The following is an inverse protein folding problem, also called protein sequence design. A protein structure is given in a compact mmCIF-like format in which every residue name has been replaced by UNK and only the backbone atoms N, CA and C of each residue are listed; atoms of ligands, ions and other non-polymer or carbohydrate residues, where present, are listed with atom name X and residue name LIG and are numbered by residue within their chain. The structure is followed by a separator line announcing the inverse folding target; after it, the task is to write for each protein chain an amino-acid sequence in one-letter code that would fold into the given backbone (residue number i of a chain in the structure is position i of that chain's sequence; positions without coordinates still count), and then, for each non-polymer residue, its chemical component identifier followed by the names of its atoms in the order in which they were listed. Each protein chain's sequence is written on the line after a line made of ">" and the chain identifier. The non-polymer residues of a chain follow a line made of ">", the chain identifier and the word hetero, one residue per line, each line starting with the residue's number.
data_IF_685758364608
#
_entry.id   IF_685758364608
#
_cell.length_a   1.000
_cell.length_b   1.000
_cell.length_c   1.000
_cell.angle_alpha   90.00
_cell.angle_beta   90.00
_cell.angle_gamma   90.00
#
_symmetry.space_group_name_H-M   'P 1'
#
loop_
_entity.id
_entity.type
_entity.pdbx_description
1 polymer ?
#
# COMPACT_ATOMS: atom_id res chain seq x y z
N UNK A 1 12.88 -46.89 -26.82
CA UNK A 1 13.27 -45.97 -27.55
C UNK A 1 12.12 -44.79 -27.56
N UNK A 2 13.24 -43.67 -26.82
CA UNK A 2 12.24 -42.66 -26.58
C UNK A 2 13.07 -41.40 -26.47
N UNK A 3 13.62 -40.81 -27.56
CA UNK A 3 14.47 -39.53 -27.78
C UNK A 3 13.41 -38.01 -28.45
N UNK A 4 12.16 -38.34 -28.61
CA UNK A 4 10.97 -37.52 -29.01
C UNK A 4 10.25 -37.21 -27.63
N UNK A 5 9.71 -37.77 -26.82
CA UNK A 5 9.38 -37.09 -25.56
C UNK A 5 9.42 -35.96 -25.23
N UNK A 6 7.68 -35.19 -25.13
CA UNK A 6 7.90 -33.71 -25.78
C UNK A 6 6.70 -33.60 -24.57
N UNK A 7 7.48 -32.29 -23.36
CA UNK A 7 6.64 -31.95 -22.09
C UNK A 7 5.99 -30.60 -22.98
N UNK A 8 4.78 -30.69 -23.25
CA UNK A 8 3.71 -29.43 -24.27
C UNK A 8 2.17 -29.10 -23.52
N UNK A 9 1.56 -28.24 -23.67
CA UNK A 9 0.24 -28.06 -23.31
C UNK A 9 -0.69 -28.78 -24.53
N UNK A 10 -1.89 -29.41 -24.36
CA UNK A 10 -2.49 -29.61 -24.96
C UNK A 10 -3.07 -28.99 -26.39
N UNK A 11 -2.97 -29.29 -27.56
CA UNK A 11 -3.31 -28.18 -28.66
C UNK A 11 -4.74 -27.33 -28.30
N UNK A 12 -5.14 -26.05 -28.40
CA UNK A 12 -6.28 -25.59 -27.94
C UNK A 12 -6.71 -25.28 -26.06
N UNK A 13 -5.32 -26.06 -25.98
CA UNK A 13 -5.78 -25.31 -24.21
C UNK A 13 -4.78 -24.35 -23.56
N UNK A 14 -4.94 -24.20 -22.97
CA UNK A 14 -4.04 -23.02 -21.93
C UNK A 14 -4.15 -23.69 -20.57
N UNK A 15 -2.48 -23.14 -19.54
CA UNK A 15 -2.35 -23.45 -18.57
C UNK A 15 -2.91 -22.14 -17.74
N UNK A 16 -4.58 -21.49 -17.50
CA UNK A 16 -5.32 -20.42 -17.09
C UNK A 16 -5.43 -21.16 -15.48
N UNK A 17 -4.66 -20.83 -14.47
CA UNK A 17 -5.10 -20.63 -13.03
C UNK A 17 -4.21 -20.09 -12.65
N UNK A 18 -4.41 -19.25 -11.20
CA UNK A 18 -4.07 -17.83 -10.81
C UNK A 18 -2.43 -19.03 -9.91
N UNK A 19 -1.96 -19.98 -10.07
CA UNK A 19 -0.77 -20.32 -10.03
C UNK A 19 0.53 -20.96 -10.58
N UNK A 20 -0.52 -20.69 -12.08
CA UNK A 20 0.22 -21.20 -13.16
C UNK A 20 1.82 -20.84 -13.20
N UNK A 21 2.40 -20.02 -12.48
CA UNK A 21 3.74 -19.49 -12.80
C UNK A 21 4.74 -20.34 -12.13
N UNK A 22 4.43 -20.92 -11.14
CA UNK A 22 4.91 -21.59 -9.79
C UNK A 22 5.76 -22.24 -10.57
N UNK A 23 5.17 -22.81 -11.70
CA UNK A 23 5.94 -24.50 -13.17
C UNK A 23 7.41 -23.72 -13.56
N UNK A 24 7.49 -22.43 -13.30
CA UNK A 24 8.96 -21.94 -13.68
C UNK A 24 9.65 -21.72 -12.33
N UNK A 25 9.41 -22.16 -11.01
CA UNK A 25 9.92 -22.56 -10.12
C UNK A 25 10.69 -23.64 -9.81
N UNK A 26 9.38 -24.53 -10.47
CA UNK A 26 9.83 -26.07 -10.49
C UNK A 26 10.79 -26.47 -11.74
N UNK A 27 10.82 -25.69 -12.69
CA UNK A 27 11.64 -26.21 -13.59
C UNK A 27 13.06 -26.37 -13.80
N UNK A 28 13.95 -27.62 -13.32
CA UNK A 28 15.04 -27.68 -13.10
C UNK A 28 16.35 -26.94 -14.38
N UNK A 29 15.48 -26.78 -15.49
CA UNK A 29 16.48 -26.53 -16.65
C UNK A 29 16.13 -25.06 -17.63
N UNK A 30 14.98 -24.27 -16.84
CA UNK A 30 14.79 -22.97 -17.66
C UNK A 30 14.38 -23.34 -18.97
N UNK A 31 14.02 -24.31 -18.89
CA UNK A 31 12.80 -24.74 -20.41
C UNK A 31 11.35 -23.60 -20.10
N UNK A 32 10.90 -23.57 -18.91
CA UNK A 32 9.89 -22.95 -18.55
C UNK A 32 10.51 -21.59 -17.77
N UNK A 33 9.87 -20.41 -18.45
CA UNK A 33 10.62 -19.28 -17.86
C UNK A 33 9.17 -18.13 -18.19
N UNK A 34 9.49 -16.94 -17.12
CA UNK A 34 8.35 -16.08 -17.67
C UNK A 34 8.70 -15.03 -18.46
N UNK A 35 7.68 -15.08 -19.03
CA UNK A 35 7.69 -13.96 -20.39
C UNK A 35 8.55 -12.42 -20.04
N UNK A 36 7.81 -12.46 -18.94
CA UNK A 36 7.97 -10.69 -18.41
C UNK A 36 9.57 -10.98 -17.83
N UNK A 37 10.34 -11.99 -17.16
CA UNK A 37 11.67 -11.71 -16.96
C UNK A 37 12.72 -12.21 -18.24
N UNK A 38 12.01 -12.37 -19.16
CA UNK A 38 13.02 -13.40 -19.97
C UNK A 38 13.82 -12.42 -20.58
N UNK A 39 15.07 -12.57 -21.14
CA UNK A 39 16.26 -11.69 -21.50
C UNK A 39 16.72 -10.15 -20.65
N UNK A 40 16.01 -10.29 -19.86
CA UNK A 40 15.69 -9.05 -18.60
C UNK A 40 17.32 -8.67 -17.72
N UNK A 41 17.66 -9.89 -17.13
CA UNK A 41 19.22 -10.11 -16.35
C UNK A 41 19.17 -11.77 -16.39
N UNK A 42 20.61 -11.77 -15.72
CA UNK A 42 20.89 -12.42 -15.57
C UNK A 42 21.25 -13.14 -14.00
N UNK A 43 20.67 -14.12 -13.59
CA UNK A 43 20.79 -14.60 -11.78
C UNK A 43 21.89 -13.93 -11.11
N UNK A 44 23.16 -14.19 -11.59
CA UNK A 44 23.98 -13.27 -10.51
C UNK A 44 24.14 -12.09 -10.62
N UNK A 45 23.46 -11.29 -11.28
CA UNK A 45 23.33 -10.05 -11.33
C UNK A 45 22.29 -9.57 -10.68
N UNK A 46 21.70 -10.21 -9.58
CA UNK A 46 20.03 -10.37 -9.24
C UNK A 46 20.62 -10.30 -7.59
N UNK A 47 20.71 -9.45 -6.82
CA UNK A 47 20.38 -9.68 -5.36
C UNK A 47 19.02 -9.89 -5.02
N UNK A 48 18.71 -10.85 -3.90
CA UNK A 48 17.61 -11.34 -3.90
C UNK A 48 17.55 -10.78 -2.23
N UNK A 49 16.28 -9.96 -2.14
CA UNK A 49 15.81 -9.42 -1.01
C UNK A 49 14.28 -10.12 -0.39
N UNK A 50 14.65 -10.74 0.93
CA UNK A 50 13.30 -10.90 1.59
C UNK A 50 12.40 -10.35 1.48
N UNK A 51 11.46 -10.44 1.40
CA UNK A 51 10.02 -9.56 1.41
C UNK A 51 8.68 -10.35 1.39
N UNK A 52 7.59 -10.02 1.74
CA UNK A 52 6.37 -10.86 1.72
C UNK A 52 5.37 -9.98 0.45
N UNK A 53 4.29 -10.89 0.35
CA UNK A 53 3.41 -10.58 -0.61
C UNK A 53 2.17 -9.75 -0.37
N UNK A 54 2.23 -8.21 -0.99
CA UNK A 54 1.05 -7.48 -0.57
C UNK A 54 -0.07 -7.89 -1.33
N UNK A 55 -0.50 -9.17 -2.06
CA UNK A 55 -1.54 -8.92 -2.98
C UNK A 55 -2.52 -9.85 -2.58
N UNK A 56 -2.61 -10.71 -1.26
CA UNK A 56 -3.39 -11.04 -0.72
C UNK A 56 -3.13 -11.15 1.24
N UNK A 57 -4.11 -11.81 1.92
CA UNK A 57 -4.28 -11.93 3.30
C UNK A 57 -3.11 -13.24 3.73
N UNK A 58 -2.76 -14.01 2.74
CA UNK A 58 -2.07 -15.28 2.79
C UNK A 58 -0.27 -14.26 3.47
N UNK A 59 -0.23 -13.33 3.14
CA UNK A 59 0.78 -12.46 2.82
C UNK A 59 2.24 -13.49 2.98
N UNK A 60 2.06 -14.12 1.76
CA UNK A 60 2.97 -15.44 0.96
C UNK A 60 4.31 -14.60 1.48
N UNK A 61 5.36 -15.28 1.49
CA UNK A 61 7.02 -15.54 1.98
C UNK A 61 7.42 -15.17 0.86
N UNK A 62 8.28 -14.05 0.00
CA UNK A 62 8.97 -13.30 -1.03
C UNK A 62 10.22 -13.73 -1.45
N UNK A 63 11.09 -13.60 -1.81
CA UNK A 63 11.81 -12.59 -2.71
C UNK A 63 11.94 -11.84 -3.83
N UNK A 64 11.95 -10.31 -3.38
CA UNK A 64 12.35 -9.60 -4.58
C UNK A 64 13.85 -9.48 -5.27
N UNK A 65 14.20 -10.08 -6.18
CA UNK A 65 15.47 -9.94 -7.00
C UNK A 65 15.46 -8.88 -7.49
N UNK A 66 16.34 -8.04 -6.79
CA UNK A 66 16.92 -6.79 -7.24
C UNK A 66 18.28 -6.67 -8.21
N UNK A 67 18.16 -5.29 -8.94
CA UNK A 67 19.28 -5.50 -9.85
C UNK A 67 19.24 -3.54 -9.95
N UNK A 68 20.28 -2.92 -10.24
CA UNK A 68 20.20 -1.54 -9.94
C UNK A 68 19.48 -0.47 -9.09
N UNK A 69 18.94 -0.98 -7.90
CA UNK A 69 17.85 -0.13 -6.90
C UNK A 69 16.29 -0.95 -7.66
N UNK A 70 16.10 -1.54 -8.80
CA UNK A 70 15.35 -2.03 -9.23
C UNK A 70 14.84 -3.30 -9.45
N UNK A 71 13.41 -3.54 -8.30
CA UNK A 71 13.09 -5.16 -9.18
C UNK A 71 12.38 -5.66 -10.21
N UNK A 72 12.96 -7.14 -10.29
CA UNK A 72 13.04 -7.44 -11.88
C UNK A 72 12.37 -8.47 -11.77
N UNK A 73 12.30 -9.44 -10.39
CA UNK A 73 11.32 -10.52 -10.66
C UNK A 73 10.97 -10.55 -9.24
N UNK A 74 9.62 -11.64 -9.00
CA UNK A 74 9.32 -11.95 -7.33
C UNK A 74 9.17 -13.12 -7.87
N UNK A 75 9.75 -13.72 -6.44
CA UNK A 75 9.74 -15.31 -6.27
C UNK A 75 9.42 -15.88 -4.57
N UNK A 76 8.62 -16.86 -4.84
CA UNK A 76 8.65 -17.55 -3.77
C UNK A 76 9.82 -17.55 -2.76
N UNK A 77 9.15 -17.11 -1.27
CA UNK A 77 10.33 -18.32 -0.20
C UNK A 77 10.31 -19.11 0.36
N UNK A 78 10.42 -20.27 0.66
CA UNK A 78 9.85 -21.18 1.60
C UNK A 78 9.71 -20.83 2.92
N UNK A 79 7.90 -20.92 3.66
CA UNK A 79 7.78 -20.78 4.70
C UNK A 79 6.89 -21.99 4.80
N UNK A 80 7.37 -23.08 5.44
CA UNK A 80 5.82 -23.92 5.46
C UNK A 80 4.69 -23.71 6.83
N UNK A 81 4.68 -22.37 7.92
CA UNK A 81 3.79 -21.93 8.29
C UNK A 81 2.72 -20.64 7.56
N UNK A 82 2.89 -20.77 6.68
CA UNK A 82 2.57 -19.59 5.48
C UNK A 82 2.44 -19.87 3.93
N UNK A 83 3.22 -20.32 2.93
CA UNK A 83 2.84 -20.56 1.73
C UNK A 83 3.74 -21.77 1.19
N UNK A 84 4.22 -22.60 2.05
CA UNK A 84 5.12 -23.68 1.60
C UNK A 84 5.88 -23.44 0.62
N UNK A 85 6.14 -23.62 -0.29
CA UNK A 85 7.00 -23.45 -1.61
C UNK A 85 6.32 -22.51 -2.74
N UNK A 86 4.70 -22.21 -2.32
CA UNK A 86 4.18 -21.40 -3.96
C UNK A 86 3.93 -20.26 -3.15
N UNK A 87 3.53 -19.61 -4.87
CA UNK A 87 3.10 -17.99 -4.46
C UNK A 87 2.26 -18.02 -5.57
N UNK A 88 1.23 -16.77 -5.20
CA UNK A 88 0.05 -16.54 -5.85
C UNK A 88 0.67 -15.81 -7.69
N UNK A 89 -0.01 -16.20 -8.69
CA UNK A 89 0.68 -15.16 -10.10
C UNK A 89 0.17 -13.91 -10.07
N UNK A 90 -0.39 -13.54 -8.75
CA UNK A 90 -1.19 -11.84 -8.58
C UNK A 90 0.15 -11.07 -7.62
N UNK A 91 0.12 -12.18 -7.15
CA UNK A 91 1.48 -11.78 -6.20
C UNK A 91 2.64 -11.37 -6.93
N UNK A 92 3.63 -12.28 -7.54
CA UNK A 92 4.47 -12.70 -8.62
C UNK A 92 4.22 -11.54 -9.00
N UNK A 93 3.45 -10.67 -10.07
CA UNK A 93 3.98 -9.68 -10.54
C UNK A 93 3.23 -8.45 -9.94
N UNK A 94 2.92 -8.38 -8.93
CA UNK A 94 2.71 -7.23 -8.22
C UNK A 94 3.45 -6.11 -7.83
N UNK A 95 5.57 -6.60 -8.60
CA UNK A 95 6.08 -5.58 -8.22
C UNK A 95 5.82 -4.62 -9.28
N UNK A 96 4.99 -5.06 -10.39
CA UNK A 96 5.41 -3.98 -11.60
C UNK A 96 4.41 -2.88 -10.83
N UNK A 97 3.52 -2.52 -10.02
CA UNK A 97 2.97 -1.65 -9.14
C UNK A 97 4.00 -0.57 -8.57
N UNK A 98 5.29 -0.95 -8.30
CA UNK A 98 6.15 -0.61 -7.79
C UNK A 98 6.87 0.57 -8.53
N UNK A 99 7.01 0.02 -10.26
CA UNK A 99 7.29 1.61 -11.25
C UNK A 99 6.39 1.97 -11.33
N UNK A 100 5.02 1.93 -11.21
CA UNK A 100 3.82 2.26 -12.40
C UNK A 100 3.94 3.72 -12.65
N UNK A 101 3.74 4.37 -13.33
CA UNK A 101 3.76 5.67 -14.27
C UNK A 101 2.94 6.54 -13.04
N UNK A 102 1.67 6.04 -12.97
CA UNK A 102 0.87 6.38 -12.37
C UNK A 102 1.53 6.65 -10.31
N UNK A 103 3.07 6.33 -10.35
CA UNK A 103 3.91 6.74 -8.77
C UNK A 103 3.23 8.26 -8.20
N UNK A 104 3.16 8.54 -7.36
CA UNK A 104 3.20 9.88 -6.69
C UNK A 104 4.87 10.06 -6.26
N UNK A 105 5.29 11.01 -6.86
CA UNK A 105 6.66 11.14 -6.29
C UNK A 105 7.24 12.56 -5.96
N UNK A 106 5.30 13.20 -6.03
CA UNK A 106 5.38 14.67 -5.10
C UNK A 106 4.46 14.91 -4.82
N UNK A 107 4.35 16.15 -4.04
CA UNK A 107 2.89 16.27 -3.62
C UNK A 107 1.95 16.85 -4.42
N UNK A 108 0.59 16.57 -5.17
CA UNK A 108 -0.24 16.93 -5.68
C UNK A 108 -1.73 17.50 -5.06
N UNK A 109 -2.19 18.07 -5.49
CA UNK A 109 -3.20 19.44 -5.92
C UNK A 109 -3.98 18.68 -6.78
N UNK A 110 -5.29 18.00 -7.21
CA UNK A 110 -6.22 18.30 -7.95
C UNK A 110 -6.57 19.88 -9.05
N UNK A 111 -6.34 19.90 -9.87
CA UNK A 111 -7.12 21.19 -10.58
C UNK A 111 -8.41 21.03 -10.44
N UNK A 112 -9.19 22.36 -10.10
CA UNK A 112 -10.84 22.47 -9.67
C UNK A 112 -11.58 22.37 -11.08
N UNK A 113 -10.73 22.91 -12.17
CA UNK A 113 -11.50 22.89 -13.97
C UNK A 113 -11.09 21.96 -14.53
N UNK A 114 -9.60 21.60 -14.86
CA UNK A 114 -9.56 20.28 -15.51
C UNK A 114 -9.51 18.89 -14.83
N UNK A 115 -9.40 19.09 -13.58
CA UNK A 115 -9.10 17.63 -12.87
C UNK A 115 -7.74 16.95 -12.88
N UNK A 116 -6.76 17.56 -13.78
CA UNK A 116 -5.42 17.47 -13.56
C UNK A 116 -4.98 17.15 -12.08
N UNK A 117 -3.64 16.61 -12.00
CA UNK A 117 -2.86 16.52 -10.67
C UNK A 117 -1.48 17.81 -11.04
N UNK A 118 -1.45 18.95 -10.14
CA UNK A 118 -0.70 19.68 -10.38
C UNK A 118 -0.09 19.54 -9.45
N UNK A 119 1.63 19.93 -9.16
CA UNK A 119 2.68 19.42 -8.54
C UNK A 119 2.54 20.35 -7.62
N UNK A 120 2.51 20.32 -5.70
CA UNK A 120 2.53 21.22 -4.33
C UNK A 120 4.17 20.86 -4.00
N UNK A 121 4.67 21.84 -3.62
CA UNK A 121 6.00 22.38 -3.08
C UNK A 121 5.60 21.83 -1.62
N UNK A 122 6.48 20.63 -0.96
CA UNK A 122 6.31 19.53 0.21
C UNK A 122 6.18 20.21 1.88
N UNK A 123 6.97 21.11 1.81
CA UNK A 123 6.41 22.07 2.67
C UNK A 123 5.55 23.00 2.94
N UNK A 124 5.22 23.60 2.20
CA UNK A 124 3.89 24.54 2.09
C UNK A 124 2.44 22.78 2.12
N UNK A 125 2.54 22.20 1.60
CA UNK A 125 1.90 21.08 1.49
C UNK A 125 1.39 20.49 3.13
N UNK A 126 2.82 20.40 3.34
CA UNK A 126 2.43 19.85 5.19
C UNK A 126 1.65 20.72 6.16
N UNK A 127 2.67 21.52 5.64
CA UNK A 127 1.62 23.00 6.98
C UNK A 127 0.11 22.70 6.80
N UNK A 128 0.02 23.01 5.50
CA UNK A 128 -1.62 23.01 5.09
C UNK A 128 -1.99 21.85 5.59
N UNK A 129 -2.01 20.96 5.32
CA UNK A 129 -2.40 19.11 6.10
C UNK A 129 -2.68 19.63 7.68
N UNK A 130 -1.45 19.72 7.93
CA UNK A 130 -0.91 19.88 10.01
C UNK A 130 -2.49 21.13 10.04
N UNK A 131 -2.20 22.15 9.99
CA UNK A 131 -2.98 23.18 10.16
C UNK A 131 -4.39 22.79 9.86
N UNK A 132 -4.85 22.75 8.69
CA UNK A 132 -6.22 21.76 8.96
C UNK A 132 -6.92 20.79 10.15
N UNK A 133 -5.66 19.83 9.89
CA UNK A 133 -6.07 18.68 10.79
C UNK A 133 -6.57 19.24 12.33
N UNK A 134 -5.46 19.60 12.39
CA UNK A 134 -5.02 20.28 13.79
C UNK A 134 -6.34 21.44 14.53
N UNK A 135 -6.83 21.95 13.36
CA UNK A 135 -8.03 23.18 13.78
C UNK A 135 -9.10 22.38 14.04
N UNK A 136 -9.62 21.13 12.94
CA UNK A 136 -10.41 20.31 13.17
C UNK A 136 -10.98 19.83 14.48
N UNK A 137 -9.70 18.97 15.24
CA UNK A 137 -9.78 18.66 15.85
C UNK A 137 -10.46 17.35 16.22
N UNK A 138 -11.49 17.10 17.22
CA UNK A 138 -12.88 16.10 17.04
C UNK A 138 -13.20 15.66 15.80
N UNK A 139 -13.04 16.93 14.49
CA UNK A 139 -13.80 16.62 13.54
C UNK A 139 -12.95 16.36 12.31
N UNK A 140 -11.37 16.04 12.85
CA UNK A 140 -10.56 15.37 11.99
C UNK A 140 -11.13 14.06 11.83
N UNK A 141 -10.84 13.20 11.06
CA UNK A 141 -11.06 11.93 10.78
C UNK A 141 -9.79 11.03 10.37
N UNK A 142 -8.98 10.05 10.94
CA UNK A 142 -7.92 9.49 10.16
C UNK A 142 -8.42 8.11 9.77
N UNK A 143 -8.03 8.10 8.65
CA UNK A 143 -8.81 6.73 7.61
C UNK A 143 -7.48 5.92 6.90
N UNK A 144 -7.16 4.70 7.36
CA UNK A 144 -6.48 3.43 7.17
C UNK A 144 -6.17 2.48 6.21
N UNK A 145 -5.51 2.44 5.06
CA UNK A 145 -5.85 1.09 4.45
C UNK A 145 -5.56 -0.42 5.36
N UNK A 146 -5.95 -1.38 4.88
CA UNK A 146 -5.72 -2.89 5.25
C UNK A 146 -4.01 -2.86 4.97
N UNK A 147 -3.45 -2.12 4.28
CA UNK A 147 -1.98 -2.54 3.81
C UNK A 147 -1.08 -1.66 4.22
N UNK A 148 -1.97 -0.72 5.41
CA UNK A 148 -0.66 0.11 6.29
C UNK A 148 -0.18 -1.29 7.16
N UNK A 149 1.51 -0.62 8.01
CA UNK A 149 1.72 -1.51 8.38
C UNK A 149 1.35 -1.51 9.98
N UNK A 150 2.24 -2.42 10.77
CA UNK A 150 1.72 -1.79 12.38
C UNK A 150 2.09 -1.12 13.08
N UNK A 151 3.50 -0.46 12.77
CA UNK A 151 4.05 0.60 13.21
C UNK A 151 3.57 1.65 12.48
N UNK A 152 2.86 2.14 11.16
CA UNK A 152 1.79 2.84 10.72
C UNK A 152 0.35 3.15 12.01
N UNK A 153 -0.02 1.82 12.21
CA UNK A 153 -1.31 2.11 13.01
C UNK A 153 -1.08 2.53 14.23
N UNK A 154 0.17 2.22 14.86
CA UNK A 154 0.48 2.62 15.77
C UNK A 154 0.80 4.16 16.00
N UNK A 155 1.54 4.73 14.84
CA UNK A 155 1.74 6.06 14.85
C UNK A 155 0.28 7.33 14.43
N UNK A 156 -0.57 6.64 13.31
CA UNK A 156 -1.46 6.99 13.22
C UNK A 156 -2.56 7.27 14.56
N UNK A 157 -2.62 5.98 15.66
CA UNK A 157 -3.05 6.04 17.27
C UNK A 157 -2.34 7.21 17.74
N UNK A 158 -0.98 7.55 17.95
CA UNK A 158 -0.56 8.77 18.51
C UNK A 158 -0.81 10.13 17.63
N UNK A 159 -0.95 10.04 16.49
CA UNK A 159 -1.16 11.30 15.72
C UNK A 159 -2.68 11.77 16.15
N UNK A 160 -3.91 10.70 16.11
CA UNK A 160 -5.29 10.67 15.94
C UNK A 160 -5.69 11.61 17.56
N UNK A 161 -4.62 11.18 18.74
CA UNK A 161 -4.67 11.48 20.12
C UNK A 161 -3.99 12.60 20.16
N UNK A 162 -3.04 12.97 19.32
CA UNK A 162 -2.17 14.45 19.78
C UNK A 162 -2.84 16.04 18.85
N UNK A 163 -4.04 15.24 17.83
CA UNK A 163 -4.69 16.14 17.42
C UNK A 163 -6.35 16.16 18.46
N UNK A 164 -6.62 15.44 18.65
CA UNK A 164 -7.79 15.25 19.91
C UNK A 164 -8.95 14.84 19.10
N UNK A 165 -8.64 13.83 18.17
CA UNK A 165 -9.71 13.18 17.56
C UNK A 165 -9.93 11.51 17.83
N UNK A 166 -10.90 10.74 18.14
CA UNK A 166 -11.09 9.71 18.41
C UNK A 166 -11.65 8.51 17.40
N UNK A 167 -11.91 9.65 15.96
CA UNK A 167 -12.57 8.91 14.90
C UNK A 167 -11.24 8.28 14.11
N UNK A 168 -10.57 7.27 14.59
CA UNK A 168 -9.65 6.34 13.56
C UNK A 168 -10.05 5.36 13.07
N UNK A 169 -10.09 4.73 11.91
CA UNK A 169 -10.75 3.73 11.57
C UNK A 169 -10.05 3.24 10.19
N UNK A 170 -10.19 2.41 9.89
CA UNK A 170 -9.97 1.15 8.98
C UNK A 170 -10.70 1.43 7.66
N UNK A 171 -10.26 1.25 6.25
CA UNK A 171 -10.95 1.26 4.91
C UNK A 171 -10.77 -0.06 4.41
N UNK A 172 -11.92 -1.10 4.75
CA UNK A 172 -12.39 -2.16 4.08
C UNK A 172 -11.41 -2.04 2.56
N UNK A 173 -10.50 -3.04 2.08
CA UNK A 173 -10.87 -3.45 0.87
C UNK A 173 -11.68 -3.78 -0.20
N UNK A 174 -11.79 -2.72 -1.45
CA UNK A 174 -13.03 -3.22 -2.13
C UNK A 174 -12.70 -4.54 -3.16
N UNK A 175 -11.63 -4.82 -3.51
CA UNK A 175 -11.30 -6.05 -3.84
C UNK A 175 -11.25 -7.23 -3.37
N UNK A 176 -12.17 -7.35 -2.35
CA UNK A 176 -12.54 -8.59 -1.31
C UNK A 176 -13.15 -9.82 -2.38
N UNK A 177 -12.71 -10.96 -2.67
CA UNK A 177 -13.05 -11.96 -3.79
C UNK A 177 -13.81 -13.38 -2.53
N UNK A 178 -14.08 -14.36 -3.01
CA UNK A 178 -14.50 -15.39 -2.74
C UNK A 178 -12.81 -16.16 -2.45
N UNK A 179 -12.61 -17.34 -1.12
CA UNK A 179 -11.48 -17.96 -0.91
C UNK A 179 -11.43 -18.94 -2.07
N UNK A 180 -10.21 -18.96 -2.65
CA UNK A 180 -10.10 -20.65 -3.75
C UNK A 180 -9.27 -21.68 -3.57
N UNK A 181 -9.84 -22.55 -2.66
CA UNK A 181 -9.09 -23.42 -2.60
C UNK A 181 -8.46 -24.72 -3.61
N UNK A 182 -7.28 -25.10 -3.78
CA UNK A 182 -6.81 -26.02 -4.75
C UNK A 182 -6.66 -27.25 -4.18
N UNK A 183 -6.20 -28.40 -4.99
CA UNK A 183 -6.04 -29.56 -4.49
C UNK A 183 -5.13 -29.73 -3.91
N UNK A 184 -4.64 -30.34 -2.52
CA UNK A 184 -3.82 -30.13 -1.47
C UNK A 184 -3.76 -29.42 -0.52
N UNK A 185 -5.41 -28.24 -0.08
CA UNK A 185 -5.41 -27.78 1.11
C UNK A 185 -5.03 -26.13 0.80
N UNK A 186 -4.04 -25.82 0.00
CA UNK A 186 -3.94 -24.77 -0.39
C UNK A 186 -4.82 -23.62 -1.28
N UNK A 187 -4.86 -22.14 -0.13
CA UNK A 187 -5.72 -21.48 -0.87
C UNK A 187 -5.73 -19.93 -0.70
N UNK A 188 -5.57 -19.61 -2.37
CA UNK A 188 -5.38 -17.87 -2.65
C UNK A 188 -6.40 -17.41 -1.85
N UNK A 189 -6.41 -16.53 -0.98
CA UNK A 189 -7.10 -15.41 -0.03
C UNK A 189 -8.51 -14.85 -0.75
N UNK A 190 -9.34 -14.70 -0.66
CA UNK A 190 -10.37 -13.82 -0.85
C UNK A 190 -9.87 -12.30 -0.70
N UNK A 191 -9.29 -12.32 0.66
CA UNK A 191 -8.94 -10.77 0.93
C UNK A 191 -7.37 -10.64 0.67
N UNK A 192 -7.43 -9.34 -0.23
CA UNK A 192 -6.54 -8.90 -0.86
C UNK A 192 -5.65 -7.59 -0.36
N UNK A 193 -5.35 -8.16 1.34
CA UNK A 193 -4.51 -7.21 1.78
C UNK A 193 -4.03 -7.81 3.11
N UNK A 194 -2.29 -7.71 3.22
CA UNK A 194 -1.95 -8.64 3.71
C UNK A 194 -1.82 -8.87 5.50
N UNK A 195 -2.36 -7.31 6.17
CA UNK A 195 -2.73 -6.99 7.13
C UNK A 195 -4.27 -6.45 7.47
N UNK A 196 -5.41 -7.35 6.84
CA UNK A 196 -6.65 -7.06 7.22
C UNK A 196 -6.66 -7.39 8.92
N UNK A 197 -6.08 -8.70 9.12
CA UNK A 197 -6.40 -9.22 10.57
C UNK A 197 -5.52 -8.51 11.80
N UNK A 198 -4.04 -7.38 10.87
CA UNK A 198 -3.48 -7.05 12.35
C UNK A 198 -4.13 -5.46 12.28
N UNK A 199 -5.06 -4.81 11.40
CA UNK A 199 -5.15 -3.73 11.26
C UNK A 199 -6.33 -3.88 11.91
N UNK A 200 -7.67 -4.67 11.95
CA UNK A 200 -8.38 -5.07 12.72
C UNK A 200 -8.66 -5.21 13.81
N UNK A 201 -7.76 -5.98 14.56
CA UNK A 201 -7.35 -6.23 15.94
C UNK A 201 -6.70 -4.77 16.67
N UNK A 202 -5.76 -3.55 15.69
CA UNK A 202 -5.78 -2.77 16.51
C UNK A 202 -6.56 -1.02 16.51
N UNK A 203 -7.51 -1.56 15.07
CA UNK A 203 -9.03 -0.22 14.50
C UNK A 203 -9.73 -1.28 14.57
N UNK A 204 -10.86 -1.59 15.35
CA UNK A 204 -12.33 -2.46 15.29
C UNK A 204 -13.15 -1.38 14.52
N UNK A 205 -12.84 -0.26 14.31
CA UNK A 205 -14.07 0.20 13.78
C UNK A 205 -13.29 0.36 12.15
N UNK A 206 -14.63 0.65 11.29
CA UNK A 206 -14.14 0.53 10.40
C UNK A 206 -15.14 1.94 9.51
N UNK A 207 -14.44 2.50 8.21
CA UNK A 207 -15.00 3.64 7.69
C UNK A 207 -16.32 3.50 7.67
N UNK A 208 -17.01 2.66 8.00
CA UNK A 208 -18.92 2.73 8.05
C UNK A 208 -19.35 3.20 9.21
N UNK A 209 -18.48 2.84 10.32
CA UNK A 209 -18.90 3.28 12.07
C UNK A 209 -18.38 4.38 12.20
N UNK A 210 -17.68 5.68 11.18
CA UNK A 210 -17.37 6.82 11.76
C UNK A 210 -18.11 7.65 10.63
N UNK A 211 -18.49 8.44 11.23
CA UNK A 211 -19.42 10.18 10.46
C UNK A 211 -18.77 10.88 10.39
N UNK A 212 -18.50 10.71 8.82
CA UNK A 212 -18.17 11.44 8.10
C UNK A 212 -19.08 12.81 7.85
N UNK A 213 -18.65 14.29 8.34
CA UNK A 213 -20.05 15.25 7.40
C UNK A 213 -18.79 16.15 6.88
N UNK A 214 -19.81 17.30 5.84
CA UNK A 214 -19.40 18.28 5.44
C UNK A 214 -18.15 19.57 6.36
N UNK A 215 -18.20 18.97 7.37
CA UNK A 215 -17.67 19.71 8.42
C UNK A 215 -16.24 19.37 8.93
N UNK A 216 -15.99 17.72 8.64
CA UNK A 216 -15.25 16.88 8.60
C UNK A 216 -13.75 16.93 7.90
N UNK A 217 -12.81 16.83 8.44
CA UNK A 217 -11.02 17.27 7.72
C UNK A 217 -10.67 15.68 7.87
N UNK A 218 -10.82 14.70 6.57
CA UNK A 218 -10.24 13.63 6.50
C UNK A 218 -8.68 13.00 5.91
N UNK A 219 -8.12 12.38 6.45
CA UNK A 219 -6.43 11.98 6.19
C UNK A 219 -6.97 10.57 6.31
N UNK A 220 -6.60 9.86 4.94
CA UNK A 220 -6.57 8.78 4.14
C UNK A 220 -5.33 8.29 4.18
N UNK A 221 -4.58 7.57 4.79
CA UNK A 221 -3.09 6.39 4.78
C UNK A 221 -3.10 5.06 4.08
N UNK A 222 -2.11 5.12 2.74
CA UNK A 222 -1.84 4.00 1.73
C UNK A 222 -3.02 3.29 1.63
N UNK A 223 -4.25 4.22 0.99
CA UNK A 223 -5.35 3.48 -0.22
C UNK A 223 -4.97 3.06 -1.17
N UNK A 224 -3.70 3.89 -1.67
CA UNK A 224 -3.49 2.81 -3.32
C UNK A 224 -2.14 2.02 -3.28
N UNK A 225 -2.07 0.90 -2.87
CA UNK A 225 -1.17 -0.05 -3.32
C UNK A 225 -1.80 -0.40 -4.90
N UNK A 226 -3.19 -0.47 -4.61
CA UNK A 226 -3.85 -0.89 -5.99
C UNK A 226 -4.66 0.33 -6.23
N UNK A 227 -4.65 0.69 -7.44
CA UNK A 227 -6.02 2.02 -7.40
C UNK A 227 -7.55 1.88 -7.11
N UNK A 228 -8.04 0.44 -6.84
CA UNK A 228 -9.46 0.40 -6.76
C UNK A 228 -9.29 -0.22 -5.57
N UNK A 229 -8.57 -0.09 -4.39
CA UNK A 229 -8.55 -1.04 -3.19
C UNK A 229 -9.43 -0.01 -2.36
N UNK A 230 -10.12 1.24 -2.89
CA UNK A 230 -11.32 2.02 -2.24
C UNK A 230 -12.55 1.28 -3.14
N UNK A 231 -13.85 1.13 -2.48
CA UNK A 231 -14.90 1.28 -2.99
C UNK A 231 -15.79 2.44 -3.64
N UNK A 232 -16.36 2.24 -4.75
CA UNK A 232 -17.16 3.80 -5.28
C UNK A 232 -18.10 4.53 -3.64
N UNK A 233 -18.70 3.44 -2.82
CA UNK A 233 -19.49 4.04 -1.80
C UNK A 233 -18.40 4.38 -0.83
N UNK A 234 -17.26 3.86 -0.44
CA UNK A 234 -16.55 4.74 0.86
C UNK A 234 -16.01 5.87 -0.05
N UNK A 235 -15.68 5.79 -1.21
CA UNK A 235 -15.35 7.08 -1.32
C UNK A 235 -16.03 8.04 -1.82
N UNK A 236 -17.34 7.95 -2.17
CA UNK A 236 -18.66 9.22 -1.80
C UNK A 236 -18.43 9.19 -0.54
N UNK A 237 -18.64 8.78 0.60
CA UNK A 237 -18.39 8.68 1.80
C UNK A 237 -17.45 9.73 2.73
N UNK A 238 -16.07 9.53 1.96
CA UNK A 238 -14.72 10.12 2.28
C UNK A 238 -14.92 11.33 1.45
N UNK A 239 -15.46 11.25 0.37
CA UNK A 239 -15.54 12.99 -0.15
C UNK A 239 -16.58 14.06 -0.23
N UNK A 240 -17.06 13.19 0.80
CA UNK A 240 -18.30 14.17 1.21
C UNK A 240 -17.67 15.52 2.48
N UNK A 241 -16.59 15.05 3.25
CA UNK A 241 -15.39 16.10 3.71
C UNK A 241 -15.16 17.21 2.99
N UNK A 242 -15.33 18.16 4.46
CA UNK A 242 -14.87 19.85 3.40
C UNK A 242 -13.48 19.49 3.27
N UNK A 243 -12.68 19.12 3.62
CA UNK A 243 -11.29 18.60 3.52
C UNK A 243 -11.31 17.03 3.62
N UNK A 244 -10.58 16.57 2.17
CA UNK A 244 -9.64 15.21 1.97
C UNK A 244 -8.33 15.31 1.76
N UNK A 245 -7.44 14.82 2.79
CA UNK A 245 -6.10 14.80 2.41
C UNK A 245 -5.52 13.34 2.46
N UNK A 246 -4.32 12.87 1.31
CA UNK A 246 -4.15 11.62 1.68
C UNK A 246 -2.60 11.78 1.74
N UNK A 247 -1.94 10.46 2.31
CA UNK A 247 -0.77 9.95 2.07
C UNK A 247 -0.56 8.74 1.31
N UNK A 248 -0.21 8.84 0.18
CA UNK A 248 -0.75 8.10 -1.16
C UNK A 248 0.61 7.27 -1.64
N UNK A 249 0.53 6.27 -2.27
CA UNK A 249 1.63 5.91 -3.92
C UNK A 249 1.38 5.96 -4.86
N UNK A 250 -0.12 5.90 -5.64
CA UNK A 250 -0.88 5.73 -6.76
C UNK A 250 -1.27 6.95 -6.92
N UNK A 251 -1.26 7.67 -7.83
CA UNK A 251 -2.78 8.28 -8.47
C UNK A 251 -4.06 8.09 -9.05
N UNK A 252 -4.67 7.42 -7.74
CA UNK A 252 -5.64 6.24 -7.63
C UNK A 252 -6.82 7.67 -7.88
N UNK A 253 -8.31 7.04 -8.40
CA UNK A 253 -9.72 7.59 -8.10
C UNK A 253 -10.11 8.46 -6.73
N UNK A 254 -9.14 8.30 -5.65
CA UNK A 254 -9.88 9.37 -4.02
C UNK A 254 -8.45 10.32 -4.57
N UNK A 255 -7.04 10.03 -4.56
CA UNK A 255 -6.40 11.16 -4.96
C UNK A 255 -6.44 12.43 -5.90
N UNK A 256 -7.05 11.74 -7.45
CA UNK A 256 -7.70 12.69 -8.28
C UNK A 256 -9.03 13.41 -7.84
N UNK A 257 -9.35 13.46 -6.71
CA UNK A 257 -10.61 14.10 -5.90
C UNK A 257 -10.13 14.63 -4.94
N UNK A 258 -9.12 14.12 -3.98
CA UNK A 258 -8.56 14.63 -2.76
C UNK A 258 -7.89 15.90 -2.45
N UNK A 259 -8.75 16.87 -1.85
CA UNK A 259 -7.63 18.23 -1.61
C UNK A 259 -6.24 18.29 -2.03
N UNK A 260 -5.20 17.56 -1.52
CA UNK A 260 -4.12 17.30 -1.24
C UNK A 260 -3.50 16.09 -0.86
N UNK A 261 -2.44 15.58 -1.76
CA UNK A 261 -2.11 14.46 -1.50
C UNK A 261 -0.30 14.21 -1.49
N UNK A 262 0.22 13.90 -0.07
CA UNK A 262 1.67 13.38 -0.27
C UNK A 262 2.16 11.85 -0.54
N UNK A 263 3.53 11.99 -1.10
CA UNK A 263 3.67 10.53 -1.68
C UNK A 263 4.38 10.02 -0.50
N UNK A 264 4.02 8.73 -0.24
CA UNK A 264 4.12 7.65 0.49
C UNK A 264 4.92 6.78 -0.15
N UNK A 265 5.47 5.46 0.70
CA UNK A 265 6.58 4.46 0.11
C UNK A 265 5.77 2.97 -0.06
N UNK A 266 6.17 2.35 -1.11
CA UNK A 266 5.47 1.15 -1.55
C UNK A 266 5.91 -0.15 -0.20
N UNK A 267 5.67 -1.22 -0.53
CA UNK A 267 6.04 -2.15 1.12
C UNK A 267 7.53 -2.76 0.35
N UNK A 268 8.15 -2.21 -0.80
CA UNK A 268 9.63 -3.14 -1.11
C UNK A 268 10.22 -1.39 -1.03
N UNK A 269 10.21 -0.59 -0.78
CA UNK A 269 10.57 0.92 -0.47
C UNK A 269 11.10 1.06 1.21
N UNK A 270 10.22 0.63 2.04
CA UNK A 270 10.36 0.57 3.36
C UNK A 270 10.28 -0.34 4.25
N UNK A 271 10.49 -0.39 5.52
CA UNK A 271 10.01 -1.91 6.30
C UNK A 271 8.95 -1.83 7.07
N UNK A 272 8.68 -3.04 7.62
CA UNK A 272 7.55 -2.63 8.70
C UNK A 272 6.66 -4.60 9.19
N UNK A 273 6.10 -4.48 9.12
CA UNK A 273 5.15 -5.72 10.04
C UNK A 273 4.06 -6.05 9.75
N UNK A 274 3.59 -6.96 9.26
CA UNK A 274 2.28 -7.26 8.72
C UNK A 274 2.13 -8.50 9.37
N UNK A 275 0.61 -8.39 10.05
CA UNK A 275 -0.13 -10.03 10.23
C UNK A 275 -1.06 -10.77 9.80
N UNK A 276 -0.99 -11.59 9.38
CA UNK A 276 -1.56 -12.52 8.09
C UNK A 276 -2.70 -12.77 8.76
N UNK A 277 -3.64 -13.40 7.60
CA UNK A 277 -4.57 -14.02 8.26
C UNK A 277 -5.24 -15.20 9.02
N UNK A 278 -3.68 -16.12 9.31
CA UNK A 278 -3.73 -16.95 10.44
C UNK A 278 -3.45 -16.25 11.61
N UNK A 279 -3.13 -15.11 11.66
CA UNK A 279 -2.52 -14.67 13.04
C UNK A 279 -0.73 -14.45 12.83
N UNK A 280 -0.34 -14.52 12.18
CA UNK A 280 1.14 -14.72 11.73
C UNK A 280 2.00 -13.58 11.90
N UNK A 281 2.45 -12.79 12.46
CA UNK A 281 3.58 -11.61 12.38
C UNK A 281 4.71 -11.77 11.50
N UNK A 282 4.36 -11.05 10.44
CA UNK A 282 5.92 -11.16 9.35
C UNK A 282 6.56 -9.81 9.34
N UNK A 283 8.00 -9.84 9.29
CA UNK A 283 8.61 -8.40 9.34
C UNK A 283 8.80 -8.62 7.94
N UNK A 284 9.00 -7.39 7.10
CA UNK A 284 10.08 -7.50 6.32
C UNK A 284 10.89 -5.90 5.59
N UNK A 285 11.62 -5.83 4.95
CA UNK A 285 12.45 -4.53 4.53
C UNK A 285 12.86 -4.18 3.79
N UNK A 286 13.18 -2.97 3.25
CA UNK A 286 13.37 -2.48 2.17
C UNK A 286 14.30 -2.95 1.00
N UNK A 287 13.73 -3.96 -0.49
CA UNK A 287 14.04 -4.43 -0.94
C UNK A 287 14.73 -3.60 -2.17
N UNK A 288 14.44 -1.96 -2.22
CA UNK A 288 14.73 -0.83 -2.70
C UNK A 288 14.78 0.62 -2.44
N UNK A 289 15.68 1.43 -2.74
CA UNK A 289 15.40 2.66 -2.56
C UNK A 289 13.80 3.34 -2.95
N UNK A 290 13.50 3.89 -2.26
CA UNK A 290 11.68 5.06 -3.04
C UNK A 290 12.36 5.72 -3.58
N UNK A 291 11.19 6.67 -4.80
CA UNK A 291 11.57 7.71 -5.90
C UNK A 291 12.20 8.67 -4.77
N UNK A 292 12.96 9.35 -5.27
CA UNK A 292 13.29 11.08 -4.95
C UNK A 292 12.05 11.40 -4.58
N UNK A 293 11.65 11.87 -3.40
CA UNK A 293 10.67 12.97 -3.00
C UNK A 293 9.68 12.37 -2.29
N UNK A 294 9.37 10.71 -2.58
CA UNK A 294 8.50 9.88 -1.58
C UNK A 294 9.35 9.83 -0.24
N UNK A 295 8.53 9.66 0.93
CA UNK A 295 8.48 9.63 1.99
C UNK A 295 7.83 8.59 2.85
N UNK A 296 8.67 7.71 4.05
CA UNK A 296 8.34 7.00 4.10
C UNK A 296 6.88 7.39 5.54
N UNK A 297 5.52 6.86 5.86
CA UNK A 297 4.66 7.13 5.89
C UNK A 297 5.08 7.07 7.63
N UNK A 298 5.73 6.68 8.60
CA UNK A 298 6.29 6.45 9.53
C UNK A 298 6.83 7.78 9.82
N UNK A 299 7.90 8.22 8.93
CA UNK A 299 8.38 9.62 8.83
C UNK A 299 7.17 10.55 9.33
N UNK A 300 6.32 10.56 8.12
CA UNK A 300 5.57 11.43 8.27
C UNK A 300 4.17 11.85 9.32
N UNK A 301 4.25 10.69 9.79
CA UNK A 301 3.07 10.43 10.76
C UNK A 301 3.96 11.37 12.11
N UNK A 302 4.97 10.94 12.40
CA UNK A 302 6.02 11.15 13.53
C UNK A 302 6.42 12.77 13.17
N UNK A 303 6.56 12.91 12.36
CA UNK A 303 6.13 14.50 12.26
C UNK A 303 5.55 15.42 12.33
N UNK A 304 3.90 15.07 12.10
CA UNK A 304 2.53 15.18 12.17
C UNK A 304 2.54 15.39 13.61
N UNK A 305 2.97 14.52 13.74
CA UNK A 305 2.38 14.36 15.68
C UNK A 305 3.30 15.19 16.87
N UNK A 306 4.73 15.10 16.21
CA UNK A 306 5.80 16.13 16.39
C UNK A 306 4.99 17.70 16.58
N UNK A 307 4.43 17.96 15.12
CA UNK A 307 3.63 19.11 15.26
C UNK A 307 2.63 19.07 16.16
N UNK A 308 1.48 18.53 15.72
CA UNK A 308 0.42 18.48 16.81
C UNK A 308 0.78 18.56 18.42
N UNK A 309 1.66 18.48 19.10
CA UNK A 309 2.00 17.93 19.95
C UNK A 309 2.79 19.90 20.93
N UNK A 310 3.41 20.64 19.87
CA UNK A 310 3.54 21.77 20.17
C UNK A 310 2.20 23.11 20.37
N UNK A 311 2.63 23.73 21.15
CA UNK A 311 1.41 25.11 21.30
C UNK A 311 1.61 25.70 20.02
N UNK A 312 0.17 26.26 19.19
CA UNK A 312 0.37 27.53 18.36
C UNK A 312 1.16 28.29 18.87
N UNK A 313 1.95 28.36 18.29
CA UNK A 313 2.34 29.84 18.18
C UNK A 313 1.70 30.88 17.88
N UNK A 314 1.01 32.03 18.59
CA UNK A 314 -0.28 32.52 18.27
C UNK A 314 0.41 33.61 17.21
N UNK A 315 -0.02 33.58 15.48
CA UNK A 315 0.61 34.43 14.68
C UNK A 315 0.19 36.01 14.84
N UNK A 316 -0.89 36.26 16.28
CA UNK A 316 -1.61 37.86 16.82
C UNK A 316 0.17 38.38 16.60
N UNK A 317 0.79 38.31 16.93
CA UNK A 317 2.02 39.65 17.26
C UNK A 317 2.54 40.07 16.62
N UNK A 318 2.45 39.69 14.72
CA UNK A 318 3.22 40.32 13.64
C UNK A 318 2.68 41.31 12.95
N UNK A 319 1.03 41.56 13.31
CA UNK A 319 0.56 42.80 12.78
C UNK A 319 0.04 44.24 13.70
N UNK A 320 1.13 44.10 15.18
CA UNK A 320 0.79 45.38 15.99
C UNK A 320 2.55 46.29 16.06
N UNK A 321 3.07 45.41 14.71
CA UNK A 321 4.52 46.43 14.85
C UNK A 321 4.46 47.26 12.89
N UNK A 322 3.43 48.18 13.28
CA UNK A 322 3.35 48.92 11.91
C UNK A 322 2.10 49.74 11.92
N UNK A 323 1.98 50.54 13.27
CA UNK A 323 1.58 51.68 12.94
C UNK A 323 1.86 52.94 14.02
#
# INVERSE_FOLDING_TARGET
>A
MGNANEIDIIPGHVIDNPMATNIVDLCPVGALLTEDFLFKARVWNLKPMPSIDPSDSLGANTYLDVMNNEVQRTRPRENTAVNGYFMTDEGRFMYHVIRSEQRLVTPVQPDPESGELLEAPWEPALEFIDGKMRVAGSNAVVLMSTHVTQEEVALAKEYAAAIGTDKIAYIPNALVTDDQTFPGGYVISGDKSPNTQGVTQELPSSVDDVDITGESVVLVINSSVRSENVSDAHLGKILGADFVFTIDVLKSPLVKRAFLSLPGRMWAEKSGTWINRSGITQEFSPAVVGPVGSRDERDLLRELTNRAKKPRVNQTQAERVTT
#
